data_IF_149122127128
#
_entry.id   IF_149122127128
#
_cell.length_a   1.000
_cell.length_b   1.000
_cell.length_c   1.000
_cell.angle_alpha   90.00
_cell.angle_beta   90.00
_cell.angle_gamma   90.00
#
_symmetry.space_group_name_H-M   'P 1'
#
loop_
_entity.id
_entity.type
_entity.pdbx_description
1 polymer ?
#
# COMPACT_ATOMS: atom_id res chain seq x y z
N UNK A 1 -29.92 -6.09 -1.44
CA UNK A 1 -28.98 -6.97 -1.17
C UNK A 1 -29.57 -8.07 -0.28
N UNK A 2 -28.89 -9.48 -0.75
CA UNK A 2 -29.07 -11.11 -0.02
C UNK A 2 -27.97 -11.24 0.52
N UNK A 3 -27.55 -11.98 1.43
CA UNK A 3 -26.85 -12.06 2.36
C UNK A 3 -26.65 -13.96 2.49
N UNK A 4 -25.22 -13.94 1.51
CA UNK A 4 -26.00 -16.07 1.70
C UNK A 4 -25.21 -17.05 2.49
N UNK A 5 -25.46 -17.86 2.93
CA UNK A 5 -24.85 -18.84 3.54
C UNK A 5 -23.23 -18.66 3.36
N UNK A 6 -23.29 -18.94 1.94
CA UNK A 6 -21.28 -19.03 1.44
C UNK A 6 -21.06 -17.88 1.98
N UNK A 7 -21.38 -17.21 1.78
CA UNK A 7 -20.90 -15.86 1.94
C UNK A 7 -20.55 -15.03 3.58
N UNK A 8 -21.25 -15.77 4.26
CA UNK A 8 -20.98 -16.53 5.80
C UNK A 8 -19.78 -16.98 6.28
N UNK A 9 -20.10 -18.32 5.40
CA UNK A 9 -18.56 -19.42 5.54
C UNK A 9 -17.78 -18.54 5.21
N UNK A 10 -17.75 -17.89 4.10
CA UNK A 10 -16.20 -16.99 3.78
C UNK A 10 -15.56 -16.38 4.53
N UNK A 11 -16.40 -15.94 5.64
CA UNK A 11 -16.21 -15.11 6.78
C UNK A 11 -15.45 -16.12 7.86
N UNK A 12 -15.50 -16.68 7.95
CA UNK A 12 -15.16 -17.66 9.39
C UNK A 12 -14.70 -18.81 8.72
N UNK A 13 -13.53 -19.04 9.17
CA UNK A 13 -12.88 -20.35 8.84
C UNK A 13 -13.21 -21.57 9.43
N UNK A 14 -13.85 -21.03 10.89
CA UNK A 14 -14.41 -22.65 11.34
C UNK A 14 -15.28 -21.39 12.32
N UNK A 15 -16.84 -22.08 12.16
CA UNK A 15 -17.86 -21.74 13.02
C UNK A 15 -17.74 -22.08 14.36
N UNK A 16 -18.03 -21.15 15.18
CA UNK A 16 -17.48 -21.10 16.42
C UNK A 16 -19.00 -20.29 17.26
N UNK A 17 -19.28 -20.33 18.23
CA UNK A 17 -20.63 -19.96 18.77
C UNK A 17 -20.24 -18.72 19.25
N UNK A 18 -20.78 -17.46 19.29
CA UNK A 18 -20.91 -16.24 19.60
C UNK A 18 -19.53 -15.49 18.37
N UNK A 19 -19.40 -16.14 17.37
CA UNK A 19 -18.69 -15.34 16.21
C UNK A 19 -19.01 -14.24 16.04
N UNK A 20 -18.26 -13.18 15.38
CA UNK A 20 -18.86 -12.37 15.34
C UNK A 20 -19.59 -12.69 13.31
N UNK A 21 -20.17 -12.47 12.21
CA UNK A 21 -20.07 -11.99 10.91
C UNK A 21 -20.93 -10.39 10.66
N UNK A 22 -20.39 -10.74 9.65
CA UNK A 22 -20.63 -8.80 9.27
C UNK A 22 -21.86 -8.97 8.11
N UNK A 23 -22.63 -8.54 8.10
CA UNK A 23 -23.76 -7.93 7.35
C UNK A 23 -24.10 -6.91 6.76
N UNK A 24 -23.97 -6.62 5.73
CA UNK A 24 -24.12 -4.81 4.76
C UNK A 24 -25.25 -3.92 5.64
N UNK A 25 -25.66 -3.20 5.80
CA UNK A 25 -26.48 -2.19 6.32
C UNK A 25 -27.55 -2.61 5.23
N UNK A 26 -28.74 -2.80 6.01
CA UNK A 26 -30.08 -3.40 5.47
C UNK A 26 -29.99 -4.50 4.22
N UNK A 27 -29.11 -5.41 4.83
CA UNK A 27 -29.29 -6.23 3.61
C UNK A 27 -29.82 -7.34 4.72
N UNK A 28 -30.69 -8.48 3.56
CA UNK A 28 -31.33 -9.36 4.49
C UNK A 28 -30.49 -10.69 4.17
N UNK A 29 -30.77 -11.38 5.12
CA UNK A 29 -30.11 -12.80 5.02
C UNK A 29 -31.07 -14.27 4.29
N UNK A 30 -30.47 -15.02 3.14
CA UNK A 30 -31.24 -16.10 2.84
C UNK A 30 -31.58 -16.79 3.80
N UNK A 31 -32.63 -17.57 3.68
CA UNK A 31 -33.19 -18.31 4.58
C UNK A 31 -32.24 -19.55 4.81
N UNK A 32 -31.36 -19.99 4.29
CA UNK A 32 -30.14 -21.17 4.74
C UNK A 32 -28.77 -20.04 5.71
N UNK A 33 -28.72 -18.91 5.16
CA UNK A 33 -28.13 -18.09 6.11
C UNK A 33 -28.62 -17.57 7.40
N UNK A 34 -30.24 -17.76 7.64
CA UNK A 34 -30.37 -17.50 9.10
C UNK A 34 -30.43 -18.64 9.61
N UNK A 35 -30.31 -19.75 8.57
CA UNK A 35 -30.17 -21.22 9.68
C UNK A 35 -28.85 -20.85 10.19
N UNK A 36 -28.10 -20.73 9.46
CA UNK A 36 -26.88 -20.87 10.19
C UNK A 36 -26.17 -20.33 11.03
N UNK A 37 -26.66 -18.90 11.10
CA UNK A 37 -26.12 -17.93 11.83
C UNK A 37 -27.17 -18.22 13.15
N UNK A 38 -28.66 -19.33 13.17
CA UNK A 38 -29.15 -19.86 14.34
C UNK A 38 -28.26 -20.96 14.57
N UNK A 39 -28.20 -22.02 13.77
CA UNK A 39 -27.21 -23.20 14.34
C UNK A 39 -26.12 -22.96 14.62
N UNK A 40 -25.43 -22.00 14.43
CA UNK A 40 -23.61 -21.97 15.02
C UNK A 40 -23.88 -20.87 16.24
N UNK A 41 -25.14 -20.36 16.45
CA UNK A 41 -25.04 -19.34 17.48
C UNK A 41 -24.32 -17.74 17.05
N UNK A 42 -24.54 -17.30 16.14
CA UNK A 42 -23.77 -16.25 15.40
C UNK A 42 -24.56 -14.69 16.07
N UNK A 43 -22.92 -14.02 15.85
CA UNK A 43 -23.19 -12.41 16.19
C UNK A 43 -23.60 -11.87 14.79
N UNK A 44 -24.59 -11.85 13.99
CA UNK A 44 -24.76 -10.51 12.91
C UNK A 44 -24.33 -9.01 13.70
N UNK A 45 -23.38 -8.35 12.99
CA UNK A 45 -22.71 -7.12 12.90
C UNK A 45 -22.75 -6.22 11.80
N UNK A 46 -23.86 -5.05 11.63
CA UNK A 46 -23.93 -4.32 10.67
C UNK A 46 -23.09 -3.39 10.30
N UNK A 47 -22.58 -3.81 9.04
CA UNK A 47 -21.53 -3.02 8.72
C UNK A 47 -21.46 -1.34 8.71
N UNK A 48 -21.14 -0.62 9.96
CA UNK A 48 -21.20 0.16 9.80
C UNK A 48 -20.49 0.64 8.89
N UNK A 49 -21.65 1.93 7.73
CA UNK A 49 -20.55 2.55 6.70
C UNK A 49 -19.18 3.24 6.98
N UNK A 50 -18.42 3.06 6.57
CA UNK A 50 -17.39 3.28 6.66
C UNK A 50 -17.48 5.00 6.69
N UNK A 51 -17.46 5.71 7.95
CA UNK A 51 -17.33 7.13 8.18
C UNK A 51 -16.05 7.97 6.76
N UNK A 52 -17.11 9.27 6.31
CA UNK A 52 -16.86 9.87 5.25
C UNK A 52 -14.93 10.05 5.33
N UNK A 53 -14.72 9.58 4.36
CA UNK A 53 -12.74 10.23 4.88
C UNK A 53 -12.75 11.59 4.57
N UNK A 54 -12.15 12.11 5.07
CA UNK A 54 -11.77 13.43 5.11
C UNK A 54 -11.44 13.77 3.84
N UNK A 55 -12.45 14.80 3.23
CA UNK A 55 -12.07 15.54 1.86
C UNK A 55 -10.83 16.35 2.22
N UNK A 56 -10.16 15.86 1.19
CA UNK A 56 -8.77 15.97 0.82
C UNK A 56 -8.18 15.02 0.19
N UNK A 57 -8.33 13.50 0.12
CA UNK A 57 -7.49 12.60 -0.34
C UNK A 57 -7.08 12.40 -1.98
N UNK A 58 -6.05 12.88 -2.26
CA UNK A 58 -5.95 12.25 -3.75
C UNK A 58 -7.04 11.45 -4.30
N UNK A 59 -7.10 11.18 -5.58
CA UNK A 59 -7.89 10.57 -6.29
C UNK A 59 -7.31 8.50 -6.44
N UNK A 60 -6.11 8.84 -6.34
CA UNK A 60 -5.95 7.25 -6.00
C UNK A 60 -5.38 7.12 -4.66
N UNK A 61 -5.96 7.86 -3.80
CA UNK A 61 -5.68 7.14 -2.06
C UNK A 61 -7.67 6.36 -1.87
N UNK A 62 -8.09 6.20 -3.04
CA UNK A 62 -9.17 5.40 -2.59
C UNK A 62 -8.73 3.97 -2.77
N UNK A 63 -9.60 3.50 -1.83
CA UNK A 63 -9.23 2.05 -1.25
C UNK A 63 -9.68 0.96 -2.20
N UNK A 64 -10.30 1.26 -3.20
CA UNK A 64 -10.41 0.10 -4.42
C UNK A 64 -8.97 0.34 -5.26
N UNK A 65 -8.39 -1.31 -4.59
CA UNK A 65 -7.48 -1.61 -5.19
C UNK A 65 -7.15 -2.43 -6.63
N UNK A 66 -6.76 -2.28 -7.34
CA UNK A 66 -6.15 -2.75 -8.88
C UNK A 66 -7.62 -3.31 -9.62
N UNK A 67 -7.92 -2.04 -10.08
CA UNK A 67 -8.44 -2.42 -11.38
C UNK A 67 -7.74 -3.04 -12.72
N UNK A 68 -8.23 -4.55 -12.64
CA UNK A 68 -7.76 -5.42 -13.45
C UNK A 68 -8.24 -5.23 -14.34
N UNK A 69 -8.45 -4.37 -15.63
CA UNK A 69 -9.50 -4.34 -16.40
C UNK A 69 -8.78 -5.71 -17.87
N UNK A 70 -9.40 -6.57 -17.38
CA UNK A 70 -8.76 -7.79 -18.28
C UNK A 70 -10.20 -7.43 -19.73
N UNK A 71 -8.92 -7.32 -20.94
CA UNK A 71 -9.67 -7.14 -22.54
C UNK A 71 -10.14 -7.88 -22.66
N UNK A 72 -10.51 -8.97 -22.06
CA UNK A 72 -11.08 -9.81 -22.85
C UNK A 72 -9.82 -10.71 -23.77
N UNK A 73 -8.96 -10.42 -24.02
CA UNK A 73 -8.18 -11.48 -24.27
C UNK A 73 -7.18 -12.89 -23.90
N UNK A 74 -6.49 -13.04 -23.98
CA UNK A 74 -5.88 -14.33 -23.23
C UNK A 74 -4.57 -13.82 -23.43
N UNK A 75 -4.30 -13.34 -21.79
CA UNK A 75 -2.78 -13.01 -21.93
C UNK A 75 -2.08 -13.96 -22.36
N UNK A 76 -0.58 -13.56 -22.99
CA UNK A 76 0.92 -14.43 -23.57
C UNK A 76 1.63 -14.18 -22.48
N UNK A 77 2.50 -15.55 -22.54
CA UNK A 77 3.64 -15.69 -21.59
C UNK A 77 5.05 -14.32 -22.43
N UNK A 78 5.55 -13.93 -21.48
CA UNK A 78 7.09 -13.31 -22.05
C UNK A 78 7.77 -13.84 -22.20
N UNK A 79 8.28 -15.05 -22.02
CA UNK A 79 9.29 -15.95 -22.30
C UNK A 79 8.88 -16.80 -23.91
N UNK A 80 7.59 -16.85 -24.38
CA UNK A 80 7.89 -18.21 -25.19
C UNK A 80 7.06 -17.58 -25.88
N UNK A 81 5.77 -16.25 -25.78
CA UNK A 81 4.69 -16.05 -26.99
C UNK A 81 3.27 -16.52 -26.64
N UNK A 82 3.77 -17.63 -25.87
CA UNK A 82 2.24 -18.50 -25.66
C UNK A 82 1.29 -17.99 -25.33
N UNK A 83 -0.18 -18.21 -25.62
CA UNK A 83 -1.53 -17.79 -24.65
C UNK A 83 -0.88 -18.94 -23.16
N UNK A 84 -1.38 -17.88 -22.60
CA UNK A 84 -1.58 -18.52 -21.39
C UNK A 84 -3.05 -18.93 -20.56
N UNK A 85 -3.43 -20.00 -20.86
CA UNK A 85 -4.96 -20.48 -20.38
C UNK A 85 -5.23 -20.87 -19.26
N UNK A 86 -3.99 -21.59 -18.80
CA UNK A 86 -3.46 -22.06 -17.62
C UNK A 86 -2.36 -22.01 -16.85
N UNK A 87 -1.93 -21.06 -15.87
CA UNK A 87 -1.07 -20.52 -15.29
C UNK A 87 -0.58 -21.85 -14.82
N UNK A 88 0.66 -21.63 -15.19
CA UNK A 88 1.78 -22.58 -14.71
C UNK A 88 1.87 -22.28 -12.99
N UNK A 89 2.66 -22.64 -11.97
CA UNK A 89 3.44 -22.07 -10.67
C UNK A 89 3.98 -21.23 -10.66
N UNK A 90 5.28 -21.51 -11.58
CA UNK A 90 6.61 -20.41 -11.46
C UNK A 90 5.68 -19.14 -12.54
N UNK A 91 4.62 -18.79 -13.04
CA UNK A 91 4.53 -17.71 -13.61
C UNK A 91 3.51 -17.32 -12.71
N UNK A 92 3.37 -15.50 -13.21
CA UNK A 92 2.41 -14.61 -12.38
C UNK A 92 2.17 -13.81 -13.55
N UNK A 93 0.87 -12.74 -13.51
CA UNK A 93 0.43 -11.70 -13.91
C UNK A 93 1.62 -10.43 -14.27
N UNK A 94 2.08 -10.36 -15.39
CA UNK A 94 3.10 -8.82 -15.22
C UNK A 94 2.12 -7.67 -15.52
N UNK A 95 1.45 -7.90 -16.64
CA UNK A 95 0.02 -6.78 -16.71
C UNK A 95 -1.37 -7.22 -17.29
N UNK A 96 -1.92 -6.68 -17.82
CA UNK A 96 -3.06 -7.51 -18.28
C UNK A 96 -3.18 -7.89 -19.26
N UNK A 97 -1.95 -8.08 -20.15
CA UNK A 97 -1.79 -8.76 -21.35
C UNK A 97 -0.60 -10.09 -21.00
N UNK A 98 0.09 -9.68 -20.21
CA UNK A 98 1.46 -11.17 -20.29
C UNK A 98 1.09 -11.84 -18.67
N UNK A 99 1.69 -12.82 -18.84
CA UNK A 99 2.69 -13.47 -17.52
C UNK A 99 4.48 -13.72 -18.12
N UNK A 100 4.72 -13.17 -16.65
CA UNK A 100 6.27 -13.83 -16.67
C UNK A 100 6.40 -14.26 -15.61
N UNK A 101 7.69 -14.55 -15.44
CA UNK A 101 8.38 -15.77 -14.49
C UNK A 101 8.05 -15.09 -13.29
N UNK A 102 8.02 -15.79 -12.28
CA UNK A 102 8.52 -15.06 -10.65
C UNK A 102 9.44 -14.21 -10.29
N UNK A 103 10.62 -14.54 -11.04
CA UNK A 103 12.10 -14.36 -11.43
C UNK A 103 12.14 -13.03 -11.83
N UNK A 104 11.22 -12.42 -12.82
CA UNK A 104 11.02 -11.25 -13.68
C UNK A 104 11.24 -10.15 -12.56
N UNK A 105 12.39 -9.31 -13.18
CA UNK A 105 12.47 -8.01 -12.69
C UNK A 105 11.44 -6.98 -12.41
N UNK A 106 10.54 -6.99 -13.13
CA UNK A 106 9.42 -6.04 -12.55
C UNK A 106 8.93 -6.88 -11.49
N UNK A 107 8.63 -8.13 -11.38
CA UNK A 107 7.77 -9.15 -10.17
C UNK A 107 8.94 -9.16 -8.67
N UNK A 108 10.26 -9.03 -9.16
CA UNK A 108 10.80 -9.08 -8.00
C UNK A 108 11.00 -7.56 -7.54
N UNK A 109 10.56 -6.50 -8.09
CA UNK A 109 10.58 -4.94 -7.66
C UNK A 109 9.24 -5.18 -7.35
N UNK A 110 8.08 -5.72 -7.76
CA UNK A 110 6.83 -5.32 -7.04
C UNK A 110 7.17 -6.41 -5.24
N UNK A 111 7.73 -7.32 -5.12
CA UNK A 111 7.60 -8.13 -4.31
C UNK A 111 8.31 -6.96 -2.94
N UNK A 112 9.42 -6.38 -3.48
CA UNK A 112 10.03 -5.21 -2.60
C UNK A 112 9.19 -4.26 -1.99
N UNK A 113 8.65 -3.75 -3.17
CA UNK A 113 7.14 -2.94 -2.83
C UNK A 113 5.89 -3.58 -1.28
N UNK A 114 5.92 -4.71 -2.04
CA UNK A 114 5.06 -5.37 -0.81
C UNK A 114 5.09 -5.37 0.44
N UNK A 115 7.09 -5.84 0.39
CA UNK A 115 7.82 -5.63 1.78
C UNK A 115 7.41 -4.35 2.15
N UNK A 116 7.90 -3.29 1.57
CA UNK A 116 8.12 -2.31 2.33
C UNK A 116 6.15 -1.47 2.55
N UNK A 117 5.76 -1.93 1.86
CA UNK A 117 4.15 -1.87 2.18
C UNK A 117 3.77 -2.80 3.55
N UNK A 118 4.01 -3.09 3.63
CA UNK A 118 3.74 -4.20 4.74
C UNK A 118 4.44 -3.51 5.94
N UNK A 119 5.94 -3.03 6.04
CA UNK A 119 6.69 -2.25 6.96
C UNK A 119 5.87 -1.38 7.46
N UNK A 120 5.56 -0.03 6.32
CA UNK A 120 4.71 1.01 6.24
C UNK A 120 3.63 0.82 7.36
N UNK A 121 2.92 -0.18 7.05
CA UNK A 121 1.68 -0.28 7.72
C UNK A 121 1.60 -0.92 9.71
N UNK A 122 2.87 -1.57 9.37
CA UNK A 122 3.59 -1.81 10.69
C UNK A 122 3.82 -0.56 12.01
N UNK A 123 4.60 0.23 10.90
CA UNK A 123 5.41 1.91 11.17
C UNK A 123 3.79 2.65 12.27
N UNK A 124 2.83 3.07 10.86
CA UNK A 124 1.53 3.01 11.21
C UNK A 124 0.95 3.15 12.42
N UNK A 125 0.66 1.75 12.59
CA UNK A 125 0.31 1.01 13.86
C UNK A 125 0.58 1.50 15.32
N UNK A 126 2.01 1.59 15.03
CA UNK A 126 2.93 1.61 16.23
C UNK A 126 2.80 3.65 16.55
N UNK A 127 2.86 4.17 15.14
CA UNK A 127 2.22 5.95 15.62
C UNK A 127 1.52 5.98 16.58
N UNK A 128 -0.05 4.98 15.64
CA UNK A 128 -1.25 4.97 16.48
C UNK A 128 -1.03 4.49 18.15
N UNK A 129 -0.43 3.51 18.29
CA UNK A 129 -0.27 3.23 19.69
C UNK A 129 0.93 4.12 20.72
N UNK A 130 1.81 4.58 20.22
CA UNK A 130 2.09 5.89 20.95
C UNK A 130 1.47 7.45 20.77
N UNK A 131 0.10 7.83 20.23
CA UNK A 131 -0.14 8.76 20.42
C UNK A 131 0.46 9.56 19.36
N UNK A 132 1.09 9.16 18.31
CA UNK A 132 1.66 10.15 17.23
C UNK A 132 0.50 10.58 15.87
N UNK A 133 -1.03 10.91 16.59
CA UNK A 133 -1.58 11.07 15.48
C UNK A 133 -1.52 11.51 14.20
N UNK A 134 -0.51 12.70 13.78
CA UNK A 134 0.16 13.04 12.52
C UNK A 134 1.02 12.33 11.83
N UNK A 135 1.94 12.15 12.18
CA UNK A 135 2.67 10.75 11.89
C UNK A 135 2.30 9.70 10.81
N UNK A 136 1.22 8.96 11.96
CA UNK A 136 0.12 7.96 11.38
C UNK A 136 -0.57 8.36 10.34
N UNK A 137 -0.55 9.35 10.01
CA UNK A 137 -1.98 9.98 9.25
C UNK A 137 -0.78 10.14 7.73
N UNK A 138 0.22 10.64 7.67
CA UNK A 138 1.14 10.63 6.67
C UNK A 138 1.34 9.18 6.41
N UNK A 139 1.96 8.42 7.49
CA UNK A 139 2.40 6.59 7.20
C UNK A 139 1.11 6.17 6.40
N UNK A 140 0.39 6.07 6.78
CA UNK A 140 -1.14 6.51 5.78
C UNK A 140 -1.46 6.51 4.80
N UNK A 141 -0.85 7.64 4.47
CA UNK A 141 -0.31 8.68 2.95
C UNK A 141 0.37 7.67 2.41
N UNK A 142 1.80 7.61 2.83
CA UNK A 142 2.64 6.92 2.25
C UNK A 142 2.33 5.73 1.36
N UNK A 143 1.77 4.77 2.68
CA UNK A 143 1.39 2.93 2.56
C UNK A 143 0.34 3.23 1.12
N UNK A 144 -0.52 3.55 1.13
CA UNK A 144 -1.54 4.38 -0.06
C UNK A 144 -0.53 4.57 -1.37
N UNK A 145 0.55 5.26 -1.17
CA UNK A 145 1.76 5.94 -2.58
C UNK A 145 2.27 4.22 -2.60
N UNK A 146 2.24 3.74 -1.66
CA UNK A 146 3.58 2.17 -2.20
C UNK A 146 2.39 1.68 -2.84
N UNK A 147 0.98 1.26 -2.89
CA UNK A 147 0.20 0.63 -3.70
C UNK A 147 0.19 1.22 -4.94
N UNK A 148 0.07 3.05 -4.89
CA UNK A 148 -0.07 3.44 -6.24
C UNK A 148 0.86 3.28 -7.02
N UNK A 149 2.49 3.11 -6.26
CA UNK A 149 3.59 2.91 -7.21
C UNK A 149 3.63 1.73 -8.09
N UNK A 150 2.82 0.39 -7.43
CA UNK A 150 2.82 -0.67 -7.56
C UNK A 150 1.82 -0.68 -8.83
N UNK A 151 0.68 -0.08 -8.42
CA UNK A 151 -0.59 -0.08 -9.49
C UNK A 151 -0.06 0.79 -11.00
N UNK A 152 0.82 1.78 -10.97
CA UNK A 152 1.27 2.41 -12.13
C UNK A 152 2.14 1.82 -13.07
N UNK A 153 2.94 0.67 -12.43
CA UNK A 153 4.04 -0.67 -12.75
C UNK A 153 3.45 -1.15 -13.26
N UNK A 154 2.22 -1.85 -12.64
CA UNK A 154 1.55 -2.90 -13.39
C UNK A 154 0.26 -2.57 -14.42
N UNK A 155 0.12 -1.18 -14.99
CA UNK A 155 -1.08 -0.54 -15.73
C UNK A 155 0.26 0.03 -16.38
N UNK A 156 1.47 0.15 -16.23
CA UNK A 156 2.04 0.82 -17.62
C UNK A 156 2.04 2.30 -17.61
N UNK A 157 2.03 3.03 -16.48
CA UNK A 157 1.37 4.34 -16.74
C UNK A 157 2.22 5.40 -15.58
N UNK A 158 2.35 6.73 -15.78
CA UNK A 158 3.59 6.95 -14.67
C UNK A 158 2.52 7.01 -13.23
N UNK A 159 3.52 7.32 -11.94
CA UNK A 159 2.54 7.55 -10.97
C UNK A 159 2.42 9.14 -10.41
N UNK A 160 1.42 9.09 -9.82
CA UNK A 160 0.43 10.31 -9.47
C UNK A 160 1.42 10.90 -8.88
N UNK A 161 1.16 12.04 -8.41
CA UNK A 161 1.93 13.28 -7.35
C UNK A 161 1.59 12.95 -5.81
N UNK A 162 2.57 12.59 -4.96
CA UNK A 162 2.67 12.74 -3.56
C UNK A 162 2.47 13.80 -2.87
N UNK A 163 1.32 13.96 -2.23
CA UNK A 163 1.45 15.17 -1.10
C UNK A 163 0.85 14.68 0.12
N UNK A 164 1.64 14.94 1.20
CA UNK A 164 1.41 14.64 2.59
C UNK A 164 0.78 15.75 3.22
N UNK A 165 -0.54 15.88 3.04
CA UNK A 165 -1.27 16.85 3.84
C UNK A 165 -0.98 18.10 3.05
N UNK A 166 -0.47 19.25 3.84
CA UNK A 166 -0.43 20.09 3.45
C UNK A 166 1.24 20.13 3.28
N UNK A 167 1.87 19.66 3.13
CA UNK A 167 3.77 19.13 2.55
C UNK A 167 3.35 18.09 1.23
N UNK A 168 3.89 19.45 0.20
CA UNK A 168 4.43 19.10 -1.01
C UNK A 168 5.88 18.81 -1.68
N UNK A 169 5.97 18.03 -2.62
CA UNK A 169 7.15 17.42 -2.65
C UNK A 169 8.13 18.28 -2.80
N UNK A 170 8.04 19.94 -2.92
CA UNK A 170 9.23 20.29 -2.56
C UNK A 170 9.04 21.16 -1.71
N UNK A 171 8.09 21.30 -0.46
CA UNK A 171 8.22 21.64 0.81
C UNK A 171 9.18 20.27 1.59
N UNK A 172 8.77 19.22 1.10
CA UNK A 172 9.70 18.20 1.85
C UNK A 172 11.18 18.03 1.57
N UNK A 173 11.16 18.66 -0.03
CA UNK A 173 12.64 18.84 -0.21
C UNK A 173 13.39 19.46 0.15
N UNK A 174 12.91 20.85 0.61
CA UNK A 174 13.78 21.80 1.22
C UNK A 174 13.98 21.61 2.50
N UNK A 175 12.94 20.84 3.60
CA UNK A 175 12.91 20.96 4.53
C UNK A 175 14.28 19.61 5.09
N UNK A 176 14.42 18.94 3.91
CA UNK A 176 15.24 17.33 4.08
C UNK A 176 16.50 18.30 3.98
N UNK A 177 16.76 19.17 3.08
CA UNK A 177 17.95 19.68 3.03
C UNK A 177 18.83 21.06 3.65
N UNK A 178 17.59 21.49 4.60
CA UNK A 178 17.61 22.69 5.18
C UNK A 178 16.68 22.44 6.37
N UNK A 179 16.76 21.45 7.34
CA UNK A 179 15.85 21.20 8.38
C UNK A 179 15.63 22.10 9.38
N UNK A 180 17.16 23.09 9.69
CA UNK A 180 17.97 23.87 10.19
C UNK A 180 16.55 25.43 10.40
N UNK A 181 16.77 25.72 8.72
CA UNK A 181 15.69 26.80 8.04
C UNK A 181 14.36 26.47 8.13
N UNK A 182 14.02 25.42 7.87
CA UNK A 182 12.37 25.20 7.67
C UNK A 182 12.04 24.27 9.22
N UNK A 183 12.27 23.50 9.86
CA UNK A 183 11.95 22.95 11.25
C UNK A 183 12.82 23.20 12.08
N UNK A 184 13.71 23.84 12.54
CA UNK A 184 14.38 24.51 13.82
C UNK A 184 15.43 23.18 14.42
N UNK A 185 15.71 22.28 13.49
CA UNK A 185 16.66 21.61 13.95
C UNK A 185 17.65 20.55 12.96
N UNK A 186 18.64 20.65 13.69
CA UNK A 186 19.70 20.06 12.57
C UNK A 186 19.08 18.57 11.64
N UNK A 187 20.07 18.20 11.44
CA UNK A 187 20.15 16.89 10.31
C UNK A 187 20.55 15.79 11.76
N UNK A 188 19.64 15.21 11.37
CA UNK A 188 19.01 13.88 12.20
C UNK A 188 20.74 12.48 12.13
N UNK A 189 21.41 12.52 13.44
CA UNK A 189 21.87 11.50 13.48
C UNK A 189 21.60 10.26 14.80
N UNK A 190 20.91 9.38 13.77
CA UNK A 190 20.10 8.15 14.92
C UNK A 190 20.98 7.38 15.86
N UNK A 191 20.63 7.44 17.37
CA UNK A 191 21.51 6.64 17.98
C UNK A 191 20.12 5.53 18.89
N UNK A 192 21.02 5.03 20.11
CA UNK A 192 19.93 3.98 20.87
C UNK A 192 19.79 4.96 21.87
N UNK A 193 19.07 5.72 21.72
CA UNK A 193 18.44 6.72 22.64
C UNK A 193 17.21 7.34 22.08
N UNK A 194 17.38 7.14 20.95
CA UNK A 194 16.24 7.75 20.21
C UNK A 194 14.92 6.89 20.36
N UNK A 195 13.82 7.10 20.14
CA UNK A 195 12.78 6.86 20.07
C UNK A 195 11.97 5.29 19.43
N UNK A 196 11.80 4.07 19.43
CA UNK A 196 12.04 3.07 18.66
C UNK A 196 10.93 3.35 17.21
N UNK A 197 10.27 4.49 17.14
CA UNK A 197 9.71 4.91 15.76
C UNK A 197 10.56 5.73 15.11
N UNK A 198 12.00 5.86 15.21
CA UNK A 198 12.64 7.02 14.78
C UNK A 198 13.38 5.66 14.24
N UNK A 199 13.54 4.48 14.90
CA UNK A 199 14.50 3.28 13.58
C UNK A 199 13.68 2.94 12.89
N UNK A 200 12.43 2.49 13.15
CA UNK A 200 11.82 1.96 12.17
C UNK A 200 11.29 2.70 10.73
N UNK A 201 11.44 4.13 11.49
CA UNK A 201 11.47 5.00 9.81
C UNK A 201 12.43 5.14 9.03
N UNK A 202 13.86 4.81 10.23
CA UNK A 202 14.71 4.90 9.41
C UNK A 202 14.93 3.18 8.30
N UNK A 203 14.75 2.32 8.80
CA UNK A 203 14.67 0.83 8.49
C UNK A 203 13.78 0.83 7.08
N UNK A 204 12.37 1.94 6.96
CA UNK A 204 12.23 2.23 5.94
C UNK A 204 12.43 3.04 5.04
N UNK A 205 13.25 3.94 5.21
CA UNK A 205 14.15 4.74 5.04
C UNK A 205 15.08 3.87 3.82
N UNK A 206 15.64 3.00 4.71
CA UNK A 206 16.82 2.27 3.63
C UNK A 206 16.13 1.52 3.04
N UNK A 207 15.05 0.52 3.50
CA UNK A 207 14.37 -0.08 1.98
C UNK A 207 14.23 0.40 0.88
N UNK A 208 13.35 1.66 0.88
CA UNK A 208 13.18 2.49 0.23
C UNK A 208 14.36 2.75 -1.10
N UNK A 209 15.69 3.28 -0.36
CA UNK A 209 16.54 3.38 -1.39
C UNK A 209 17.06 1.61 -1.90
N UNK A 210 17.34 0.89 -1.17
CA UNK A 210 17.51 -0.75 -1.82
C UNK A 210 16.44 -0.36 -3.33
N UNK A 211 15.00 -0.62 -2.85
CA UNK A 211 14.07 -0.79 -3.47
C UNK A 211 14.45 -0.01 -5.00
N UNK A 212 14.70 1.43 -5.36
CA UNK A 212 15.05 2.68 -6.02
C UNK A 212 15.91 2.18 -6.76
N UNK A 213 17.06 1.37 -6.30
CA UNK A 213 18.21 0.99 -6.62
C UNK A 213 17.61 -0.45 -7.79
N UNK A 214 16.89 -1.43 -6.75
CA UNK A 214 16.27 -2.29 -7.83
C UNK A 214 15.15 -1.72 -8.92
N UNK A 215 14.94 -0.75 -8.83
CA UNK A 215 13.57 -0.19 -10.11
C UNK A 215 14.81 0.30 -11.01
N UNK A 216 15.85 1.11 -10.55
CA UNK A 216 17.34 1.46 -11.76
C UNK A 216 17.84 0.50 -12.52
N UNK A 217 17.56 -0.82 -11.95
CA UNK A 217 17.97 -2.03 -12.12
C UNK A 217 17.11 -2.53 -13.50
N UNK A 218 15.84 -2.58 -13.05
CA UNK A 218 14.80 -3.01 -13.84
C UNK A 218 14.25 -2.05 -14.93
N UNK A 219 14.40 -0.60 -14.75
CA UNK A 219 14.26 0.70 -16.01
C UNK A 219 15.19 0.81 -15.99
N UNK A 220 16.54 0.88 -16.56
CA UNK A 220 17.55 1.13 -17.17
C UNK A 220 17.63 1.86 -18.55
N UNK A 221 16.82 2.39 -18.59
CA UNK A 221 16.81 3.49 -19.87
C UNK A 221 16.10 4.66 -19.07
N UNK A 222 16.69 5.97 -19.27
CA UNK A 222 16.22 7.35 -18.55
C UNK A 222 14.82 8.17 -19.42
N UNK A 223 14.58 7.06 -20.62
CA UNK A 223 13.32 7.30 -21.72
C UNK A 223 12.52 6.62 -21.44
N UNK A 224 12.35 5.23 -20.71
CA UNK A 224 11.52 4.41 -20.52
C UNK A 224 10.25 5.57 -19.84
N UNK A 225 8.57 4.92 -20.93
CA UNK A 225 7.63 5.68 -20.92
C UNK A 225 6.89 5.70 -19.39
N UNK A 226 7.20 4.87 -18.37
CA UNK A 226 6.72 5.10 -17.11
C UNK A 226 7.67 4.54 -16.30
N UNK A 227 8.94 4.21 -16.07
CA UNK A 227 9.51 3.64 -15.61
C UNK A 227 10.64 4.62 -15.16
N UNK A 228 11.25 5.96 -15.55
CA UNK A 228 11.33 7.07 -14.79
C UNK A 228 11.03 7.33 -13.78
N UNK A 229 9.37 7.86 -13.66
CA UNK A 229 8.54 8.33 -12.97
C UNK A 229 8.59 7.22 -11.49
N UNK A 230 8.32 6.00 -12.38
CA UNK A 230 8.49 4.87 -10.80
C UNK A 230 9.73 5.33 -10.04
N UNK A 231 10.69 5.10 -10.92
CA UNK A 231 12.72 5.42 -10.16
C UNK A 231 12.19 6.86 -9.45
N UNK A 232 11.93 7.73 -10.18
CA UNK A 232 11.43 9.00 -9.30
C UNK A 232 11.03 8.92 -8.06
N UNK A 233 9.95 8.58 -8.34
CA UNK A 233 8.57 8.47 -7.38
C UNK A 233 9.61 7.62 -5.95
N UNK A 234 10.00 6.00 -6.25
CA UNK A 234 11.20 5.76 -5.65
C UNK A 234 11.91 7.07 -4.73
N UNK A 235 12.95 7.62 -5.23
CA UNK A 235 13.92 8.16 -5.16
C UNK A 235 13.12 9.22 -4.07
N UNK A 236 12.26 10.07 -4.61
CA UNK A 236 11.13 10.79 -3.38
C UNK A 236 10.85 9.74 -1.95
N UNK A 237 10.62 8.61 -1.80
CA UNK A 237 10.09 7.76 -0.87
C UNK A 237 10.83 7.98 0.23
N UNK A 238 12.37 7.53 -0.50
CA UNK A 238 13.30 7.97 0.71
C UNK A 238 13.41 8.94 1.45
N UNK A 239 13.51 10.21 0.72
CA UNK A 239 13.26 11.71 1.09
C UNK A 239 12.51 11.93 2.22
N UNK A 240 10.87 11.88 1.94
CA UNK A 240 9.61 11.08 2.73
C UNK A 240 10.05 10.54 4.06
N UNK A 241 10.21 9.55 4.02
CA UNK A 241 10.81 8.93 5.15
C UNK A 241 11.64 9.72 6.21
N UNK A 242 12.61 10.18 5.89
CA UNK A 242 13.82 11.05 6.40
C UNK A 242 12.70 12.25 6.85
N UNK A 243 11.90 12.87 6.16
CA UNK A 243 11.21 14.07 6.54
C UNK A 243 10.26 13.58 7.52
N UNK A 244 9.72 12.41 7.60
CA UNK A 244 8.75 11.91 8.55
C UNK A 244 10.00 11.88 9.91
N UNK A 245 10.95 11.14 9.71
CA UNK A 245 12.18 11.44 11.14
C UNK A 245 12.49 12.76 11.67
N UNK A 246 12.77 13.79 10.60
CA UNK A 246 12.99 15.30 10.96
C UNK A 246 11.67 15.74 12.13
N UNK A 247 10.46 15.74 10.99
CA UNK A 247 8.74 16.11 11.86
C UNK A 247 8.63 15.91 13.58
N UNK A 248 8.90 14.23 13.53
CA UNK A 248 8.66 13.38 14.77
C UNK A 248 10.00 14.10 15.70
N UNK A 249 11.21 14.26 15.60
CA UNK A 249 11.95 15.11 15.87
C UNK A 249 11.91 16.11 16.39
N UNK A 250 11.41 16.79 16.00
CA UNK A 250 11.03 18.31 15.84
C UNK A 250 10.05 18.67 16.76
N UNK A 251 8.96 17.33 16.76
CA UNK A 251 7.75 17.89 17.20
C UNK A 251 6.44 18.45 16.67
N UNK A 252 6.71 18.34 15.51
CA UNK A 252 5.85 19.49 15.04
C UNK A 252 5.01 19.02 13.97
N UNK A 253 3.73 19.43 14.03
CA UNK A 253 2.18 18.83 13.27
C UNK A 253 2.42 18.49 11.37
#
# INVERSE_FOLDING_TARGET
MIVTEAELRDQLRTPTTGAQVVVPAGARLSPSAADFVKQWGLVTVEQVAASPTPAGTAEWDKASVFPVDFTGEIPTCTSCGMEVTKKASALTQLNAHHFASKTHPRIKLRGRMDSLHAKVLLVQRMACAAGEEPLARDLGTVGAYCREITSAEYNERPVAALQLQTWGVDDIHKATHDPKGVLGIEHLTIDEADVELQHWLNLARTDAREIEILALETFPSPHHAYGESICHALNRLSSIFYFLQLRLKAGVE
#
